data_IF_267371615776
#
_entry.id   IF_267371615776
#
_cell.length_a   1.000
_cell.length_b   1.000
_cell.length_c   1.000
_cell.angle_alpha   90.00
_cell.angle_beta   90.00
_cell.angle_gamma   90.00
#
_symmetry.space_group_name_H-M   'P 1'
#
loop_
_entity.id
_entity.type
_entity.pdbx_description
1 polymer ?
#
# COMPACT_ATOMS: atom_id res chain seq x y z
N UNK A 1 -17.80 11.76 18.75
CA UNK A 1 -18.03 10.70 17.18
C UNK A 1 -16.78 9.98 17.08
N UNK A 2 -16.93 8.72 17.75
CA UNK A 2 -16.25 7.60 17.02
C UNK A 2 -15.47 7.38 15.74
N UNK A 3 -15.09 8.05 15.03
CA UNK A 3 -14.42 8.09 13.48
C UNK A 3 -13.88 6.16 13.74
N UNK A 4 -14.35 5.48 13.56
CA UNK A 4 -13.62 4.30 12.97
C UNK A 4 -12.93 3.61 12.58
N UNK A 5 -11.48 3.69 13.19
CA UNK A 5 -10.53 3.26 12.16
C UNK A 5 -11.30 2.34 10.78
N UNK A 6 -10.91 2.66 10.26
CA UNK A 6 -11.57 1.47 8.78
C UNK A 6 -10.27 0.80 8.19
N UNK A 7 -10.62 -0.14 9.33
CA UNK A 7 -9.08 -0.97 9.02
C UNK A 7 -8.47 -1.43 7.57
N UNK A 8 -7.37 -1.36 7.23
CA UNK A 8 -7.05 -1.93 6.00
C UNK A 8 -7.25 -3.01 5.64
N UNK A 9 -8.03 -3.41 5.56
CA UNK A 9 -8.32 -5.44 4.88
C UNK A 9 -7.77 -5.13 4.01
N UNK A 10 -6.97 -6.01 4.60
CA UNK A 10 -5.62 -7.21 3.36
C UNK A 10 -6.55 -7.48 2.16
N UNK A 11 -5.90 -6.94 1.10
CA UNK A 11 -6.02 -7.45 -0.46
C UNK A 11 -6.39 -8.77 -0.43
N UNK A 12 -7.70 -9.17 -1.08
CA UNK A 12 -8.44 -10.70 -1.31
C UNK A 12 -8.62 -11.41 -0.06
N UNK A 13 -8.74 -11.03 1.62
CA UNK A 13 -9.12 -11.76 2.47
C UNK A 13 -10.67 -12.05 2.60
N UNK A 14 -11.66 -10.96 1.76
CA UNK A 14 -12.92 -11.71 2.15
C UNK A 14 -12.80 -12.63 1.28
N UNK A 15 -12.00 -12.79 -0.28
CA UNK A 15 -12.35 -14.22 -0.86
C UNK A 15 -11.67 -15.62 -0.21
N UNK A 16 -10.82 -15.41 0.93
CA UNK A 16 -10.30 -16.56 1.86
C UNK A 16 -11.18 -17.09 2.40
N UNK A 17 -11.97 -15.64 3.53
CA UNK A 17 -13.25 -15.88 4.22
C UNK A 17 -14.18 -16.97 3.54
N UNK A 18 -14.60 -16.35 2.30
CA UNK A 18 -15.58 -17.12 1.16
C UNK A 18 -15.24 -18.25 1.07
N UNK A 19 -13.90 -18.86 1.00
CA UNK A 19 -13.47 -20.38 -0.04
C UNK A 19 -13.32 -20.88 1.41
N UNK A 20 -12.92 -20.81 2.72
CA UNK A 20 -12.74 -21.20 3.92
C UNK A 20 -14.36 -21.80 4.45
N UNK A 21 -14.78 -20.82 4.64
CA UNK A 21 -16.10 -21.27 4.88
C UNK A 21 -17.25 -22.43 4.16
N UNK A 22 -16.90 -22.26 2.46
CA UNK A 22 -17.07 -22.93 1.60
C UNK A 22 -16.57 -24.36 1.98
N UNK A 23 -15.50 -24.40 1.75
CA UNK A 23 -14.55 -25.73 2.42
C UNK A 23 -14.51 -26.08 3.35
N UNK A 24 -15.05 -25.61 4.48
CA UNK A 24 -15.55 -26.17 6.08
C UNK A 24 -16.83 -26.69 6.15
N UNK A 25 -17.54 -26.28 5.28
CA UNK A 25 -19.11 -26.59 5.37
C UNK A 25 -19.38 -27.97 4.10
N UNK A 26 -18.80 -27.94 3.45
CA UNK A 26 -18.20 -29.31 2.30
C UNK A 26 -18.03 -30.27 2.64
N UNK A 27 -16.58 -30.27 3.67
CA UNK A 27 -16.02 -31.26 4.55
C UNK A 27 -16.87 -31.77 5.57
N UNK A 28 -17.71 -30.88 6.02
CA UNK A 28 -18.98 -31.33 6.96
C UNK A 28 -19.99 -31.93 6.50
N UNK A 29 -20.47 -31.80 5.40
CA UNK A 29 -21.61 -32.51 4.49
C UNK A 29 -20.47 -33.75 4.18
N UNK A 30 -19.39 -34.20 3.82
CA UNK A 30 -18.88 -35.19 3.31
C UNK A 30 -18.27 -36.26 4.31
N UNK A 31 -18.13 -35.39 5.79
CA UNK A 31 -17.90 -35.94 7.43
C UNK A 31 -19.54 -36.84 8.12
N UNK A 32 -20.50 -35.87 7.56
CA UNK A 32 -22.28 -36.40 8.36
C UNK A 32 -22.90 -37.29 7.38
N UNK A 33 -22.65 -37.32 5.75
CA UNK A 33 -22.94 -38.35 5.29
C UNK A 33 -22.32 -39.88 5.29
N UNK A 34 -23.34 -40.95 5.44
CA UNK A 34 -22.52 -42.39 5.67
C UNK A 34 -22.23 -42.60 4.43
N UNK A 35 -21.38 -42.80 3.42
CA UNK A 35 -21.05 -44.07 2.18
C UNK A 35 -19.96 -44.99 2.82
N UNK A 36 -20.43 -45.75 2.11
CA UNK A 36 -19.15 -47.00 1.76
C UNK A 36 -17.67 -46.64 1.41
N UNK A 37 -17.86 -45.47 0.45
CA UNK A 37 -16.42 -45.10 -0.03
C UNK A 37 -15.73 -43.66 0.30
N UNK A 38 -14.81 -43.35 1.06
CA UNK A 38 -14.41 -42.24 1.81
C UNK A 38 -13.46 -41.49 0.60
N UNK A 39 -12.78 -42.11 -0.62
CA UNK A 39 -11.95 -42.06 -0.89
C UNK A 39 -12.30 -41.16 -2.44
N UNK A 40 -13.59 -41.52 -3.03
CA UNK A 40 -13.96 -40.48 -4.29
C UNK A 40 -14.08 -38.94 -4.01
N UNK A 41 -14.75 -38.90 -2.61
CA UNK A 41 -15.02 -37.76 -2.45
C UNK A 41 -13.54 -36.90 -2.11
N UNK A 42 -12.90 -37.34 -1.83
CA UNK A 42 -11.48 -36.60 -1.13
C UNK A 42 -10.99 -36.09 -2.70
N UNK A 43 -11.08 -37.26 -3.60
CA UNK A 43 -10.23 -37.09 -5.36
C UNK A 43 -10.89 -35.85 -6.13
N UNK A 44 -12.66 -35.52 -5.38
CA UNK A 44 -13.26 -35.30 -6.19
C UNK A 44 -12.94 -33.75 -5.31
N UNK A 45 -13.26 -33.74 -4.24
CA UNK A 45 -12.65 -32.74 -3.21
C UNK A 45 -11.47 -31.57 -3.93
N UNK A 46 -10.13 -32.01 -3.94
CA UNK A 46 -9.35 -32.31 -3.88
C UNK A 46 -9.11 -31.49 -5.69
N UNK A 47 -9.44 -32.27 -6.58
CA UNK A 47 -9.81 -31.81 -8.34
C UNK A 47 -10.50 -30.72 -8.25
N UNK A 48 -11.53 -30.49 -7.67
CA UNK A 48 -12.20 -29.34 -7.63
C UNK A 48 -11.33 -28.04 -7.62
N UNK A 49 -10.78 -28.15 -6.40
CA UNK A 49 -10.07 -27.19 -5.68
C UNK A 49 -8.82 -26.96 -6.93
N UNK A 50 -7.97 -28.13 -7.29
CA UNK A 50 -7.20 -27.78 -7.92
C UNK A 50 -7.84 -26.73 -9.23
N UNK A 51 -8.78 -27.28 -10.15
CA UNK A 51 -9.67 -26.61 -11.14
C UNK A 51 -9.53 -25.47 -11.02
N UNK A 52 -10.73 -24.97 -9.79
CA UNK A 52 -11.21 -23.12 -9.38
C UNK A 52 -10.10 -22.66 -8.81
N UNK A 53 -8.84 -23.33 -8.60
CA UNK A 53 -7.42 -22.75 -8.42
C UNK A 53 -6.95 -22.07 -9.74
N UNK A 54 -6.69 -23.19 -10.48
CA UNK A 54 -5.73 -22.55 -12.25
C UNK A 54 -6.64 -22.36 -13.06
N UNK A 55 -8.21 -21.77 -13.17
CA UNK A 55 -8.92 -21.76 -14.02
C UNK A 55 -9.00 -19.74 -13.51
N UNK A 56 -9.19 -19.69 -12.02
CA UNK A 56 -9.06 -18.13 -11.63
C UNK A 56 -7.36 -17.72 -12.04
N UNK A 57 -6.75 -18.81 -11.45
CA UNK A 57 -5.06 -17.71 -11.22
C UNK A 57 -4.54 -18.09 -12.83
N UNK A 58 -4.89 -18.65 -13.54
CA UNK A 58 -3.53 -18.99 -15.11
C UNK A 58 -4.75 -18.77 -16.00
N UNK A 59 -5.78 -19.07 -16.11
CA UNK A 59 -7.13 -19.15 -17.53
C UNK A 59 -6.54 -18.09 -18.33
N UNK A 60 -6.42 -17.87 -19.11
CA UNK A 60 -6.43 -16.26 -20.25
C UNK A 60 -7.85 -16.01 -20.22
N UNK A 61 -7.80 -14.88 -20.04
CA UNK A 61 -9.19 -14.15 -20.31
C UNK A 61 -10.21 -14.02 -21.11
N UNK A 62 -10.34 -15.48 -22.09
CA UNK A 62 -10.65 -15.72 -23.11
C UNK A 62 -12.50 -16.07 -22.82
N UNK A 63 -13.71 -15.21 -23.34
CA UNK A 63 -15.13 -14.97 -22.95
C UNK A 63 -15.49 -16.12 -23.28
N UNK A 64 -14.80 -17.08 -24.20
CA UNK A 64 -15.59 -18.21 -24.55
C UNK A 64 -15.08 -19.67 -24.05
N UNK A 65 -14.28 -19.20 -22.74
CA UNK A 65 -13.87 -20.18 -21.94
C UNK A 65 -14.86 -20.94 -21.08
N UNK A 66 -15.51 -19.66 -20.38
CA UNK A 66 -16.67 -19.50 -19.56
C UNK A 66 -17.47 -20.61 -19.68
N UNK A 67 -18.32 -20.35 -20.94
CA UNK A 67 -19.80 -21.59 -21.31
C UNK A 67 -18.79 -22.69 -21.28
N UNK A 68 -17.53 -23.19 -22.07
CA UNK A 68 -17.27 -24.54 -21.88
C UNK A 68 -17.10 -25.09 -20.92
N UNK A 69 -16.16 -24.34 -19.76
CA UNK A 69 -15.98 -24.65 -18.13
C UNK A 69 -17.21 -25.00 -17.86
N UNK A 70 -18.11 -24.34 -17.58
CA UNK A 70 -19.58 -24.22 -16.85
C UNK A 70 -20.22 -25.74 -17.60
N UNK A 71 -20.16 -25.85 -18.91
CA UNK A 71 -20.72 -27.79 -19.58
C UNK A 71 -20.13 -28.58 -18.95
N UNK A 72 -18.31 -28.10 -18.85
CA UNK A 72 -17.69 -29.29 -18.22
C UNK A 72 -18.05 -29.71 -17.05
N UNK A 73 -18.22 -28.79 -16.23
CA UNK A 73 -18.20 -29.05 -15.02
C UNK A 73 -19.47 -29.40 -14.27
N UNK A 74 -20.47 -28.70 -14.95
CA UNK A 74 -21.80 -29.37 -14.98
C UNK A 74 -22.21 -31.09 -15.14
N UNK A 75 -21.62 -31.33 -16.04
CA UNK A 75 -21.12 -32.58 -16.47
C UNK A 75 -20.70 -33.48 -15.48
N UNK A 76 -19.23 -33.54 -15.22
CA UNK A 76 -18.34 -33.66 -14.19
C UNK A 76 -19.30 -33.94 -12.91
N UNK A 77 -20.04 -32.81 -12.06
CA UNK A 77 -20.91 -32.81 -11.36
C UNK A 77 -22.31 -33.71 -11.40
N UNK A 78 -22.75 -34.13 -12.60
CA UNK A 78 -24.04 -35.16 -12.83
C UNK A 78 -22.98 -36.47 -12.62
N UNK A 79 -21.61 -36.56 -13.38
CA UNK A 79 -21.33 -38.04 -13.82
C UNK A 79 -20.78 -38.61 -12.57
N UNK A 80 -19.96 -37.52 -11.25
CA UNK A 80 -19.68 -37.98 -9.80
C UNK A 80 -21.09 -38.58 -8.61
N UNK A 81 -22.48 -37.63 -9.19
CA UNK A 81 -23.50 -37.93 -8.37
C UNK A 81 -22.98 -37.81 -7.09
N UNK A 82 -24.17 -37.64 -6.78
CA UNK A 82 -24.19 -37.82 -4.85
C UNK A 82 -23.13 -36.93 -3.91
N UNK A 83 -22.77 -37.49 -2.92
CA UNK A 83 -21.58 -36.83 -1.82
C UNK A 83 -20.29 -36.77 -2.97
N UNK A 84 -19.45 -37.05 -3.79
CA UNK A 84 -18.75 -36.90 -4.35
C UNK A 84 -18.95 -36.10 -5.12
N UNK A 85 -19.98 -35.40 -5.79
CA UNK A 85 -20.35 -34.55 -7.03
C UNK A 85 -20.72 -32.79 -6.37
N UNK A 86 -20.99 -33.12 -4.69
CA UNK A 86 -20.94 -32.43 -3.80
C UNK A 86 -19.47 -31.49 -3.53
N UNK A 87 -18.69 -32.90 -3.03
CA UNK A 87 -17.18 -32.61 -2.84
C UNK A 87 -16.80 -32.04 -4.09
N UNK A 88 -16.67 -32.46 -5.39
CA UNK A 88 -16.10 -31.65 -6.50
C UNK A 88 -16.78 -30.07 -6.51
N UNK A 89 -17.92 -29.98 -6.09
CA UNK A 89 -18.75 -28.46 -6.57
C UNK A 89 -17.73 -27.62 -5.12
N UNK A 90 -18.55 -27.98 -4.39
CA UNK A 90 -17.72 -27.25 -2.91
C UNK A 90 -16.48 -27.05 -2.90
N UNK A 91 -15.28 -28.24 -3.62
CA UNK A 91 -13.58 -27.70 -3.78
C UNK A 91 -13.88 -26.90 -5.05
N UNK A 92 -14.19 -26.59 -6.04
CA UNK A 92 -14.32 -25.63 -7.00
C UNK A 92 -14.33 -24.17 -6.51
N UNK A 93 -15.53 -24.02 -6.13
CA UNK A 93 -15.82 -22.46 -5.61
C UNK A 93 -15.04 -22.24 -4.42
N UNK A 94 -14.40 -23.05 -3.51
CA UNK A 94 -13.26 -22.72 -2.83
C UNK A 94 -12.27 -22.65 -3.24
N UNK A 95 -11.70 -23.32 -4.04
CA UNK A 95 -10.44 -22.81 -4.79
C UNK A 95 -10.25 -21.64 -5.76
N UNK A 96 -11.81 -21.11 -7.08
CA UNK A 96 -11.83 -20.57 -7.25
C UNK A 96 -11.66 -19.31 -6.48
N UNK A 97 -11.80 -19.24 -5.21
CA UNK A 97 -12.17 -17.89 -4.04
C UNK A 97 -10.73 -18.03 -3.48
N UNK A 98 -9.74 -19.16 -3.27
CA UNK A 98 -8.13 -19.25 -2.90
C UNK A 98 -7.97 -18.33 -4.24
N UNK A 99 -8.25 -18.97 -5.59
CA UNK A 99 -7.24 -18.13 -6.83
C UNK A 99 -7.77 -16.57 -6.76
N UNK A 100 -8.66 -16.49 -6.65
CA UNK A 100 -8.97 -15.12 -6.66
C UNK A 100 -7.81 -13.87 -5.59
N UNK A 101 -8.26 -14.38 -4.43
CA UNK A 101 -7.42 -14.26 -3.38
C UNK A 101 -5.86 -14.05 -3.93
N UNK A 102 -5.26 -15.55 -4.38
CA UNK A 102 -3.87 -15.26 -4.84
C UNK A 102 -3.46 -14.35 -5.89
N UNK A 103 -4.27 -14.23 -6.66
CA UNK A 103 -4.45 -13.03 -7.88
C UNK A 103 -4.37 -11.18 -7.39
N UNK A 104 -5.19 -11.54 -6.07
CA UNK A 104 -4.97 -9.82 -5.89
C UNK A 104 -3.93 -9.84 -4.70
N UNK A 105 -3.64 -11.02 -4.00
CA UNK A 105 -2.01 -10.60 -3.49
C UNK A 105 -0.82 -10.75 -4.13
N UNK A 106 -1.10 -11.46 -5.40
CA UNK A 106 0.25 -11.31 -6.23
C UNK A 106 -0.25 -9.67 -6.86
N UNK A 107 -0.74 -9.16 -7.72
CA UNK A 107 -1.11 -7.70 -8.33
C UNK A 107 -0.83 -7.04 -6.81
N UNK A 108 -1.06 -6.78 -5.49
CA UNK A 108 -0.69 -6.10 -4.65
C UNK A 108 0.62 -6.24 -4.20
N UNK A 109 1.61 -7.24 -4.84
CA UNK A 109 2.98 -7.28 -4.56
C UNK A 109 3.51 -6.85 -6.22
N UNK A 110 3.00 -6.61 -6.78
CA UNK A 110 3.47 -6.06 -8.32
C UNK A 110 3.16 -4.31 -8.67
N UNK A 111 2.24 -3.97 -7.81
CA UNK A 111 1.89 -2.63 -7.84
C UNK A 111 2.30 -1.94 -6.53
N UNK A 112 3.06 -1.78 -5.69
CA UNK A 112 3.63 -0.60 -5.03
C UNK A 112 4.20 0.33 -5.83
N UNK A 113 3.33 1.55 -6.25
CA UNK A 113 4.15 2.88 -7.37
C UNK A 113 5.41 2.98 -6.44
N UNK A 114 6.49 2.97 -7.30
CA UNK A 114 8.34 3.40 -6.82
C UNK A 114 7.68 4.59 -6.43
N UNK A 115 7.32 5.34 -6.51
CA UNK A 115 7.01 6.57 -5.79
C UNK A 115 5.72 7.26 -6.03
N UNK A 116 5.50 7.87 -4.54
CA UNK A 116 3.96 8.87 -4.63
C UNK A 116 4.88 10.08 -3.70
N UNK A 117 3.65 10.80 -4.47
CA UNK A 117 4.20 12.37 -3.97
C UNK A 117 2.35 13.17 -3.79
N UNK A 118 2.34 13.49 -2.56
CA UNK A 118 0.80 14.13 -1.63
C UNK A 118 -0.27 13.02 -2.64
N UNK A 119 -0.35 11.77 -2.04
CA UNK A 119 -1.16 10.39 -2.39
C UNK A 119 -0.82 10.22 -4.09
N UNK A 120 0.00 10.87 -5.06
CA UNK A 120 -0.18 10.70 -6.54
C UNK A 120 0.47 9.47 -6.49
N UNK A 121 0.43 7.91 -6.60
CA UNK A 121 1.30 7.09 -7.15
C UNK A 121 1.40 7.38 -8.88
N UNK A 122 2.61 7.35 -8.43
CA UNK A 122 4.15 7.02 -9.39
C UNK A 122 4.41 6.29 -10.10
N UNK A 123 5.45 5.78 -11.21
CA UNK A 123 5.99 4.70 -11.99
C UNK A 123 7.47 5.11 -12.28
N UNK A 124 7.67 6.10 -12.46
CA UNK A 124 8.94 6.49 -13.05
C UNK A 124 10.02 8.09 -11.43
N UNK A 125 10.96 7.64 -11.81
CA UNK A 125 11.32 9.00 -10.75
C UNK A 125 11.13 10.42 -11.83
N UNK A 126 11.39 10.40 -13.01
CA UNK A 126 11.01 11.38 -13.99
C UNK A 126 9.57 12.04 -13.74
N UNK A 127 8.41 10.98 -13.55
CA UNK A 127 7.25 11.86 -13.26
C UNK A 127 6.83 12.29 -11.73
N UNK A 128 7.83 11.78 -10.72
CA UNK A 128 8.11 12.04 -9.39
C UNK A 128 8.56 13.32 -9.20
N UNK A 129 9.62 13.70 -10.00
CA UNK A 129 10.50 14.86 -9.52
C UNK A 129 9.67 16.12 -10.59
N UNK A 130 8.83 15.61 -11.25
CA UNK A 130 7.72 16.61 -12.24
C UNK A 130 6.82 17.06 -11.31
N UNK A 131 6.08 15.81 -10.61
CA UNK A 131 5.03 16.15 -9.63
C UNK A 131 5.19 16.96 -8.50
N UNK A 132 6.48 16.35 -7.71
CA UNK A 132 7.21 17.02 -6.22
C UNK A 132 7.84 18.65 -6.93
N UNK A 133 8.51 19.03 -8.12
CA UNK A 133 8.55 20.27 -7.94
C UNK A 133 7.66 21.08 -8.08
N UNK A 134 6.20 20.82 -8.88
CA UNK A 134 5.04 21.48 -9.07
C UNK A 134 4.45 21.51 -7.82
N UNK A 135 4.40 21.09 -6.88
CA UNK A 135 3.94 20.46 -5.77
C UNK A 135 4.19 21.36 -4.86
N UNK A 136 5.64 21.18 -5.09
CA UNK A 136 7.21 22.08 -4.07
C UNK A 136 6.35 23.73 -4.17
N UNK A 137 6.76 24.44 -5.40
CA UNK A 137 6.23 25.26 -6.10
C UNK A 137 4.72 25.93 -5.82
N UNK A 138 3.66 25.32 -5.84
CA UNK A 138 2.42 25.54 -5.14
C UNK A 138 2.39 25.62 -3.93
N UNK A 139 3.14 25.43 -2.87
CA UNK A 139 2.99 25.14 -1.34
C UNK A 139 2.61 26.97 -0.70
N UNK A 140 2.80 27.43 -1.81
CA UNK A 140 1.93 29.12 -1.50
C UNK A 140 0.91 29.91 -1.45
N UNK A 141 0.25 29.33 -0.62
CA UNK A 141 -1.76 29.27 -0.76
C UNK A 141 -2.06 29.33 0.63
N UNK A 142 -3.28 29.44 0.53
CA UNK A 142 -4.75 30.23 1.62
C UNK A 142 -4.57 28.88 2.12
N UNK A 143 -4.34 27.40 1.79
CA UNK A 143 -4.47 26.26 2.93
C UNK A 143 -3.50 25.81 3.59
N UNK A 144 -2.13 26.62 3.60
CA UNK A 144 -0.93 26.13 3.79
C UNK A 144 -0.75 24.90 3.42
N UNK A 145 0.79 24.61 2.56
CA UNK A 145 1.19 23.78 1.80
C UNK A 145 1.64 22.72 2.60
N UNK A 146 1.79 21.23 2.29
CA UNK A 146 2.90 20.50 2.98
C UNK A 146 2.58 19.52 1.60
N UNK A 147 3.95 19.18 1.51
CA UNK A 147 4.31 18.35 0.41
C UNK A 147 5.20 16.78 0.94
N UNK A 148 4.58 15.72 0.60
CA UNK A 148 5.08 14.42 0.99
C UNK A 148 5.49 13.83 -0.01
N UNK A 149 6.84 13.39 -0.47
CA UNK A 149 7.48 12.42 -1.54
C UNK A 149 7.86 10.94 -0.71
N UNK A 150 7.29 9.97 -1.20
CA UNK A 150 7.89 8.96 -0.94
C UNK A 150 8.15 8.10 -2.22
N UNK A 151 9.63 6.92 -1.43
CA UNK A 151 9.93 5.86 -2.23
C UNK A 151 10.54 4.85 -1.51
N UNK A 152 9.35 3.32 -1.32
CA UNK A 152 9.88 2.43 -0.76
C UNK A 152 8.69 3.00 0.61
N UNK A 153 10.29 2.88 1.57
CA UNK A 153 10.32 3.14 2.94
C UNK A 153 11.07 4.92 2.92
N UNK A 154 11.59 5.14 2.26
CA UNK A 154 12.03 6.25 2.55
C UNK A 154 10.86 7.49 2.11
N UNK A 155 10.96 8.98 2.92
CA UNK A 155 10.12 10.08 3.00
C UNK A 155 10.81 11.21 3.20
N UNK A 156 10.44 12.24 2.46
CA UNK A 156 10.85 13.69 2.43
C UNK A 156 9.63 14.52 2.37
N UNK A 157 9.37 15.11 3.30
CA UNK A 157 8.32 16.31 3.91
C UNK A 157 8.79 17.74 3.65
N UNK A 158 8.06 18.60 3.11
CA UNK A 158 8.36 19.86 3.27
C UNK A 158 7.07 20.80 3.58
N UNK A 159 7.22 21.74 4.80
CA UNK A 159 5.71 22.53 5.21
C UNK A 159 6.50 23.76 4.72
N UNK A 160 5.22 24.47 4.91
CA UNK A 160 5.86 25.95 4.54
C UNK A 160 4.91 26.97 3.33
N UNK A 161 5.56 28.01 3.25
CA UNK A 161 4.64 28.89 1.81
C UNK A 161 6.19 29.91 0.97
N UNK A 162 5.95 29.27 -0.08
CA UNK A 162 6.96 30.38 -0.59
C UNK A 162 6.91 32.02 -0.40
N UNK A 163 8.72 32.54 0.07
CA UNK A 163 8.86 33.87 0.56
C UNK A 163 7.99 33.68 2.32
N UNK A 164 7.39 32.71 2.87
CA UNK A 164 7.07 32.55 4.25
C UNK A 164 7.88 31.90 4.49
N UNK A 165 8.86 30.90 4.33
CA UNK A 165 9.81 29.86 4.57
C UNK A 165 9.13 28.53 4.95
N UNK A 166 10.18 27.76 4.93
CA UNK A 166 9.97 26.13 4.75
C UNK A 166 10.85 25.17 5.68
N UNK A 167 10.28 24.04 6.18
CA UNK A 167 10.91 23.21 7.21
C UNK A 167 11.13 22.25 6.06
N UNK A 168 11.76 21.53 6.20
CA UNK A 168 12.25 20.15 5.22
C UNK A 168 12.89 19.27 6.38
N UNK A 169 12.45 17.97 5.82
CA UNK A 169 12.26 16.76 6.43
C UNK A 169 12.68 15.44 5.67
N UNK A 170 13.59 14.82 5.96
CA UNK A 170 14.17 13.17 5.24
C UNK A 170 14.19 12.26 6.03
N UNK A 171 13.62 11.11 5.59
CA UNK A 171 13.72 9.84 6.19
C UNK A 171 14.35 8.68 5.54
N UNK A 172 15.29 8.02 5.58
CA UNK A 172 15.36 6.92 4.85
C UNK A 172 14.57 5.76 5.17
N UNK A 173 13.91 5.72 6.29
CA UNK A 173 12.76 4.67 6.68
C UNK A 173 11.86 5.36 7.61
N UNK A 174 10.89 5.92 7.18
CA UNK A 174 9.50 6.10 7.41
C UNK A 174 9.11 5.51 8.53
N UNK A 175 8.82 3.71 8.69
CA UNK A 175 8.93 3.15 10.24
C UNK A 175 9.34 3.58 11.15
N UNK A 176 11.21 3.62 11.21
CA UNK A 176 11.55 4.23 12.05
C UNK A 176 11.54 5.44 12.47
N UNK A 177 11.09 6.34 13.63
CA UNK A 177 10.38 7.57 13.94
C UNK A 177 12.01 8.08 14.61
N UNK A 178 13.19 7.42 14.75
CA UNK A 178 14.34 7.60 14.99
C UNK A 178 14.99 8.40 13.97
N UNK A 179 14.82 7.81 12.74
CA UNK A 179 16.03 8.18 11.76
C UNK A 179 15.11 9.75 10.71
N UNK A 180 14.52 10.19 11.44
CA UNK A 180 14.41 11.31 10.91
C UNK A 180 15.02 12.56 11.23
N UNK A 181 14.94 13.17 10.07
CA UNK A 181 16.01 14.96 9.74
C UNK A 181 15.82 15.91 9.71
N UNK A 182 16.22 16.62 9.66
CA UNK A 182 15.92 17.96 9.42
C UNK A 182 16.84 18.81 8.79
N UNK A 183 16.56 19.86 7.39
CA UNK A 183 17.28 20.46 7.15
C UNK A 183 17.97 22.14 7.44
N UNK A 184 18.99 22.21 8.06
CA UNK A 184 19.32 22.97 8.65
C UNK A 184 19.97 24.89 7.92
N UNK A 185 19.72 25.45 7.77
CA UNK A 185 20.01 27.17 7.69
C UNK A 185 21.34 27.07 8.26
N UNK A 186 23.11 26.82 8.29
CA UNK A 186 23.82 27.54 9.26
C UNK A 186 24.16 28.77 9.02
N UNK A 187 24.88 29.22 10.32
CA UNK A 187 24.83 30.36 10.64
C UNK A 187 23.65 31.00 11.34
N UNK A 188 22.58 30.81 11.36
CA UNK A 188 20.98 31.31 12.12
C UNK A 188 21.16 31.44 13.37
N UNK A 189 20.55 32.15 14.26
CA UNK A 189 20.76 32.09 15.49
C UNK A 189 19.39 30.75 15.78
N UNK A 190 20.18 30.36 17.14
CA UNK A 190 18.93 29.27 18.13
C UNK A 190 17.80 29.45 18.33
N UNK A 191 17.78 31.37 19.23
CA UNK A 191 16.51 31.98 19.84
C UNK A 191 15.62 32.45 19.17
N UNK A 192 15.84 32.41 18.01
CA UNK A 192 14.34 33.27 16.78
C UNK A 192 13.76 32.16 16.68
N UNK A 193 12.26 32.38 16.50
CA UNK A 193 11.54 31.55 16.15
C UNK A 193 10.40 32.03 15.20
N UNK A 194 10.26 31.44 13.51
CA UNK A 194 8.98 32.29 13.35
C UNK A 194 7.81 31.09 12.61
N UNK A 195 6.70 31.92 12.49
CA UNK A 195 5.73 30.85 12.15
C UNK A 195 5.99 30.72 10.70
N UNK A 196 5.85 29.27 10.80
CA UNK A 196 5.83 28.51 9.70
C UNK A 196 4.31 28.17 9.49
N UNK A 197 3.64 28.05 8.05
CA UNK A 197 2.12 27.66 7.81
C UNK A 197 2.56 25.89 7.80
N UNK A 198 1.98 25.08 8.07
CA UNK A 198 2.03 23.78 8.33
C UNK A 198 0.39 22.59 8.11
N UNK A 199 0.05 23.41 7.04
CA UNK A 199 -1.57 22.92 6.15
C UNK A 199 -2.21 23.74 7.36
N UNK A 200 -3.40 23.54 7.48
CA UNK A 200 -4.40 24.10 8.37
C UNK A 200 -3.94 24.75 9.84
N UNK A 201 -2.52 24.45 9.90
CA UNK A 201 -2.02 25.06 11.52
C UNK A 201 -0.73 25.94 11.39
N UNK A 202 0.00 26.64 12.25
CA UNK A 202 0.90 27.33 12.33
C UNK A 202 1.56 26.83 13.41
N UNK A 203 2.97 26.31 12.83
CA UNK A 203 4.11 25.98 13.92
C UNK A 203 4.45 26.93 13.68
N UNK A 204 5.74 27.17 15.13
CA UNK A 204 6.65 28.33 15.60
C UNK A 204 7.77 27.36 15.70
N UNK A 205 8.77 27.84 14.72
CA UNK A 205 9.85 26.76 14.41
C UNK A 205 11.42 27.80 14.51
N UNK A 206 12.24 27.15 15.38
CA UNK A 206 13.49 27.72 14.88
C UNK A 206 13.47 28.27 13.65
N UNK A 207 14.57 29.70 13.27
CA UNK A 207 14.54 30.43 12.33
C UNK A 207 15.79 29.43 11.47
N UNK A 208 16.85 28.57 12.23
CA UNK A 208 17.52 28.16 11.70
C UNK A 208 17.44 26.66 11.00
N UNK A 209 15.83 26.15 11.38
CA UNK A 209 15.45 25.33 10.69
C UNK A 209 14.34 25.79 9.02
N UNK A 210 14.29 27.08 9.26
CA UNK A 210 13.26 27.38 8.03
C UNK A 210 14.42 27.57 6.63
N UNK A 211 14.10 27.46 5.82
CA UNK A 211 14.81 27.13 4.47
C UNK A 211 13.92 27.99 3.33
N UNK A 212 14.62 28.79 2.42
CA UNK A 212 14.39 29.39 1.55
C UNK A 212 13.91 28.39 0.30
N UNK A 213 13.26 28.50 -0.99
CA UNK A 213 12.70 27.68 -2.11
C UNK A 213 14.26 27.08 -2.40
N UNK A 214 15.14 27.38 -3.02
CA UNK A 214 16.27 27.07 -3.00
C UNK A 214 17.15 25.56 -2.37
N UNK A 215 17.68 26.35 -1.36
CA UNK A 215 17.63 24.67 -0.52
C UNK A 215 16.85 23.92 -0.49
N UNK A 216 15.87 23.77 -0.25
CA UNK A 216 14.49 22.78 -0.49
C UNK A 216 14.26 21.91 -1.99
N UNK A 217 14.51 22.62 -2.93
CA UNK A 217 14.68 22.45 -4.19
C UNK A 217 15.88 21.27 -4.44
N UNK A 218 16.95 21.93 -3.80
CA UNK A 218 18.00 21.51 -3.45
C UNK A 218 18.10 19.66 -3.23
N UNK A 219 17.71 19.87 -1.73
CA UNK A 219 17.50 18.66 -0.76
C UNK A 219 16.18 18.19 -1.87
N UNK A 220 15.53 18.09 -2.40
CA UNK A 220 14.78 17.22 -2.59
C UNK A 220 14.98 16.88 -4.02
N UNK A 221 15.77 17.40 -4.94
CA UNK A 221 16.27 16.87 -5.71
C UNK A 221 17.86 15.56 -5.38
N UNK A 222 18.04 15.92 -4.22
CA UNK A 222 19.33 14.67 -3.62
C UNK A 222 18.33 13.81 -3.29
N UNK A 223 17.37 14.00 -2.56
CA UNK A 223 16.21 13.22 -2.11
C UNK A 223 16.03 12.07 -3.29
N UNK A 224 15.22 12.49 -4.16
CA UNK A 224 15.13 12.18 -5.49
C UNK A 224 15.91 10.92 -6.50
N UNK A 225 17.05 11.39 -6.07
CA UNK A 225 18.15 10.42 -6.36
C UNK A 225 19.38 9.52 -5.63
N UNK A 226 19.02 9.68 -4.52
CA UNK A 226 19.50 8.64 -3.33
C UNK A 226 18.23 9.05 -2.21
N UNK A 227 17.31 8.07 -2.23
CA UNK A 227 15.85 7.88 -1.00
C UNK A 227 16.09 7.49 -0.13
N UNK A 228 16.89 6.08 -0.06
CA UNK A 228 17.81 5.59 0.62
C UNK A 228 18.76 5.32 1.61
N UNK A 229 19.52 7.02 1.31
CA UNK A 229 20.79 7.45 1.87
C UNK A 229 20.42 7.47 3.81
N UNK A 230 20.77 6.95 4.56
CA UNK A 230 21.53 7.46 5.26
C UNK A 230 22.25 8.35 5.93
N UNK A 231 23.63 8.06 5.24
CA UNK A 231 24.44 9.53 5.12
C UNK A 231 24.00 10.64 4.90
N UNK A 232 23.63 11.47 5.66
CA UNK A 232 23.44 12.99 5.93
C UNK A 232 24.32 13.96 5.88
N UNK A 233 24.00 14.37 4.90
CA UNK A 233 25.36 16.03 4.69
C UNK A 233 24.93 16.70 6.24
N UNK A 234 26.45 17.45 6.34
CA UNK A 234 26.61 18.61 7.32
C UNK A 234 24.84 20.15 7.41
N UNK A 235 24.18 19.47 6.54
CA UNK A 235 23.00 20.72 6.30
C UNK A 235 21.53 19.84 6.89
N UNK A 236 22.21 18.60 7.72
CA UNK A 236 20.72 17.55 7.92
C UNK A 236 20.86 17.56 9.64
N UNK A 237 20.39 17.40 10.37
CA UNK A 237 19.96 17.69 11.89
C UNK A 237 19.54 16.87 12.39
N UNK A 238 19.50 15.51 13.19
CA UNK A 238 18.70 14.39 13.46
C UNK A 238 18.36 14.53 15.07
N UNK A 239 17.42 13.88 15.56
CA UNK A 239 17.28 13.84 17.33
C UNK A 239 15.92 15.39 16.95
N UNK A 240 16.12 15.67 18.66
CA UNK A 240 14.50 16.75 19.51
C UNK A 240 14.13 17.41 18.35
N UNK A 241 15.19 18.16 17.38
CA UNK A 241 14.66 19.09 16.40
C UNK A 241 13.82 18.70 15.41
N UNK A 242 14.46 17.21 14.83
CA UNK A 242 13.96 16.95 13.98
C UNK A 242 12.50 16.22 14.13
N UNK A 243 12.48 15.87 15.37
CA UNK A 243 10.99 15.13 16.02
C UNK A 243 10.43 16.17 16.39
N UNK A 244 10.64 17.35 17.38
CA UNK A 244 10.04 18.90 17.58
C UNK A 244 8.98 19.40 16.34
N UNK A 245 9.97 19.36 15.03
CA UNK A 245 9.29 20.01 14.14
C UNK A 245 8.85 18.86 13.30
N UNK A 246 8.11 18.30 13.36
CA UNK A 246 8.21 16.62 12.85
C UNK A 246 6.52 16.86 12.28
N UNK A 247 6.26 17.08 11.31
CA UNK A 247 4.85 17.41 10.57
C UNK A 247 3.82 15.85 10.94
N UNK A 248 3.03 15.80 12.23
CA UNK A 248 2.49 14.55 12.70
C UNK A 248 1.18 14.73 11.91
N UNK A 249 0.62 14.45 11.30
CA UNK A 249 -0.78 13.92 10.43
C UNK A 249 -1.90 13.69 11.53
N UNK A 250 -1.83 15.22 11.47
CA UNK A 250 -3.09 15.08 12.55
C UNK A 250 -4.77 15.30 11.58
#
# INVERSE_FOLDING_TARGET
MVVAAKSRRRPGMDSLIIGGVVLIATIAVMVLVPTEQTWPKVIALLAGIAVGVWLVRFAPPWRWLSPVVLVLFIGVWFALGGVPGIAWFGGFIAGANFGAAWTKAVKHRMVKAEWTVDDLELNTVAEARKAANAALKALDGKAGGRLVVEHGAARFEVAGGVGLGMVCHRNSDASDERSWAVLVRPGQPTDKAVEVPMGDVKGLIPSRLVNELGPVEAALADFLKNPGSSSLGPEWETGSDAEATRLTTH
#
